data_IF_526981154844
#
_entry.id   IF_526981154844
#
_cell.length_a   1.000
_cell.length_b   1.000
_cell.length_c   1.000
_cell.angle_alpha   90.00
_cell.angle_beta   90.00
_cell.angle_gamma   90.00
#
_symmetry.space_group_name_H-M   'P 1'
#
loop_
_entity.id
_entity.type
_entity.pdbx_description
1 polymer ?
#
# COMPACT_ATOMS: atom_id res chain seq x y z
N UNK A 1 21.55 -1.80 12.77
CA UNK A 1 21.11 -0.60 12.14
C UNK A 1 19.80 -0.69 11.36
N UNK A 2 19.80 0.07 10.79
CA UNK A 2 18.30 -0.55 9.52
C UNK A 2 17.81 -1.54 9.50
N UNK A 3 19.00 -2.21 9.54
CA UNK A 3 18.87 -3.71 8.90
C UNK A 3 17.87 -4.27 10.07
N UNK A 4 18.33 -4.07 11.44
CA UNK A 4 17.74 -4.27 12.26
C UNK A 4 16.45 -3.90 13.12
N UNK A 5 16.09 -2.90 12.38
CA UNK A 5 14.80 -2.26 12.68
C UNK A 5 13.57 -2.80 11.77
N UNK A 6 13.79 -2.56 10.40
CA UNK A 6 13.18 -3.39 9.29
C UNK A 6 12.85 -5.04 9.92
N UNK A 7 13.78 -5.77 9.81
CA UNK A 7 13.75 -6.99 10.15
C UNK A 7 12.91 -7.30 11.98
N UNK A 8 13.19 -6.06 12.59
CA UNK A 8 11.98 -6.67 14.06
C UNK A 8 11.06 -6.22 13.59
N UNK A 9 10.62 -5.00 12.98
CA UNK A 9 9.31 -4.66 12.58
C UNK A 9 8.30 -5.59 11.57
N UNK A 10 8.82 -6.02 10.51
CA UNK A 10 8.12 -6.76 9.60
C UNK A 10 8.79 -8.13 9.23
N UNK A 11 9.47 -8.76 9.80
CA UNK A 11 10.15 -10.16 9.84
C UNK A 11 10.82 -10.15 8.06
N UNK A 12 11.37 -9.14 7.59
CA UNK A 12 11.89 -8.94 6.28
C UNK A 12 13.28 -8.40 6.63
N UNK A 13 14.13 -8.87 5.84
CA UNK A 13 15.26 -8.61 5.23
C UNK A 13 15.53 -7.07 4.04
N UNK A 14 16.60 -6.71 4.38
CA UNK A 14 16.69 -5.68 3.48
C UNK A 14 17.20 -6.04 2.40
N UNK A 15 16.25 -6.06 1.13
CA UNK A 15 16.17 -6.44 0.20
C UNK A 15 15.50 -5.39 -1.29
N UNK A 16 15.87 -6.01 -2.46
CA UNK A 16 15.59 -5.10 -3.65
C UNK A 16 14.01 -6.06 -3.97
N UNK A 17 13.54 -7.06 -3.48
CA UNK A 17 12.68 -8.05 -3.46
C UNK A 17 11.34 -7.10 -2.98
N UNK A 18 11.27 -6.31 -2.09
CA UNK A 18 10.43 -5.70 -1.14
C UNK A 18 10.03 -4.04 -1.99
N UNK A 19 8.24 -3.76 -1.55
CA UNK A 19 8.06 -2.72 -2.62
C UNK A 19 8.73 -1.26 -1.86
N UNK A 20 9.09 -1.22 -0.78
CA UNK A 20 9.90 0.04 -0.27
C UNK A 20 10.65 1.05 -0.82
N UNK A 21 11.62 -0.21 -1.36
CA UNK A 21 12.68 0.45 -2.32
C UNK A 21 12.16 1.15 -3.89
N UNK A 22 11.33 0.43 -4.36
CA UNK A 22 10.50 0.43 -5.61
C UNK A 22 10.15 1.72 -5.19
N UNK A 23 9.02 2.51 -4.19
CA UNK A 23 8.41 3.40 -3.89
C UNK A 23 9.29 4.49 -4.04
N UNK A 24 10.11 4.23 -3.39
CA UNK A 24 11.47 5.41 -2.89
C UNK A 24 11.95 5.56 -4.30
N UNK A 25 12.30 4.99 -4.89
CA UNK A 25 12.89 4.90 -6.07
C UNK A 25 12.51 5.82 -7.02
N UNK A 26 11.28 5.51 -7.79
CA UNK A 26 9.91 5.86 -7.99
C UNK A 26 9.71 7.34 -7.87
N UNK A 27 9.66 7.54 -6.70
CA UNK A 27 9.47 9.24 -6.36
C UNK A 27 10.65 9.72 -6.49
N UNK A 28 11.88 9.44 -6.21
CA UNK A 28 12.87 10.31 -6.42
C UNK A 28 13.69 10.22 -8.00
N UNK A 29 13.33 9.23 -8.97
CA UNK A 29 13.36 9.48 -10.18
C UNK A 29 13.12 9.65 -11.18
N UNK A 30 11.81 9.86 -11.18
CA UNK A 30 10.29 9.89 -11.82
C UNK A 30 10.23 11.56 -11.74
N UNK A 31 10.35 12.28 -12.56
CA UNK A 31 10.04 14.15 -12.42
C UNK A 31 8.92 14.41 -12.19
N UNK A 32 8.73 15.02 -10.45
CA UNK A 32 7.59 16.15 -10.13
C UNK A 32 7.29 14.78 -9.46
N UNK A 33 6.98 13.97 -9.27
CA UNK A 33 6.73 12.49 -8.47
C UNK A 33 6.51 12.86 -6.99
N UNK A 34 7.27 12.72 -6.48
CA UNK A 34 7.58 13.48 -4.82
C UNK A 34 6.63 14.46 -4.98
N UNK A 35 6.45 15.21 -5.26
CA UNK A 35 6.38 16.76 -5.18
C UNK A 35 4.46 16.50 -5.44
N UNK A 36 4.19 15.71 -6.19
CA UNK A 36 2.33 15.37 -6.22
C UNK A 36 2.32 14.21 -5.15
N UNK A 37 2.96 13.30 -4.65
CA UNK A 37 2.65 12.56 -3.81
C UNK A 37 2.29 13.06 -2.48
N UNK A 38 3.46 14.15 -2.15
CA UNK A 38 3.30 15.27 -0.85
C UNK A 38 1.49 15.92 -0.56
N UNK A 39 1.87 16.26 -2.05
CA UNK A 39 0.26 17.01 -1.83
C UNK A 39 -1.63 15.80 -2.05
N UNK A 40 -0.73 15.18 -1.85
CA UNK A 40 -1.46 14.08 -1.99
C UNK A 40 -2.76 13.74 -3.54
N UNK A 41 -1.89 13.83 -4.44
CA UNK A 41 -2.23 13.63 -5.45
C UNK A 41 -2.10 12.39 -6.58
N UNK A 42 -1.54 11.01 -5.65
CA UNK A 42 -1.15 10.05 -6.20
C UNK A 42 -1.50 9.01 -5.19
N UNK A 43 -1.81 7.64 -5.36
CA UNK A 43 -1.94 6.81 -4.65
C UNK A 43 -1.28 5.65 -4.99
N UNK A 44 -0.18 4.62 -4.19
CA UNK A 44 0.36 3.60 -4.20
C UNK A 44 -0.61 2.30 -3.70
N UNK A 45 -0.38 1.61 -4.22
CA UNK A 45 -1.08 -0.21 -4.04
C UNK A 45 -0.04 -1.18 -4.58
N UNK A 46 -0.41 -2.27 -3.74
CA UNK A 46 0.56 -3.81 -4.32
C UNK A 46 -0.93 -4.05 -5.38
N UNK A 47 -0.63 -4.95 -5.74
CA UNK A 47 -1.53 -5.54 -7.27
C UNK A 47 -3.27 -6.01 -7.05
N UNK A 48 -3.44 -6.44 -5.44
CA UNK A 48 -4.66 -5.90 -5.25
C UNK A 48 -5.43 -5.16 -4.77
N UNK A 49 -4.55 -3.72 -4.35
CA UNK A 49 -5.66 -2.33 -4.14
C UNK A 49 -5.13 -1.79 -5.31
N UNK A 50 -4.66 -2.07 -6.27
CA UNK A 50 -5.08 -1.29 -8.17
C UNK A 50 -6.18 -2.41 -8.59
N UNK A 51 -6.50 -3.46 -8.18
CA UNK A 51 -7.38 -4.01 -8.90
C UNK A 51 -8.78 -4.14 -7.94
N UNK A 52 -8.65 -3.75 -6.98
CA UNK A 52 -9.66 -3.44 -5.67
C UNK A 52 -9.95 -1.90 -6.08
N UNK A 53 -9.24 -0.88 -6.32
CA UNK A 53 -9.26 0.61 -7.01
C UNK A 53 -9.89 0.51 -8.70
N UNK A 54 -9.73 -0.08 -9.10
CA UNK A 54 -9.87 -0.20 -10.66
C UNK A 54 -11.94 -1.22 -10.82
N UNK A 55 -12.06 -2.26 -10.12
CA UNK A 55 -13.17 -2.48 -9.93
C UNK A 55 -14.30 -1.78 -9.25
N UNK A 56 -13.62 -1.05 -8.14
CA UNK A 56 -14.99 -0.25 -7.04
C UNK A 56 -15.29 1.13 -8.17
N UNK A 57 -14.43 1.90 -9.55
CA UNK A 57 -14.59 2.99 -9.51
C UNK A 57 -13.50 3.63 -9.37
N UNK A 58 -13.08 3.44 -8.38
CA UNK A 58 -12.05 4.52 -7.71
C UNK A 58 -12.29 4.74 -6.34
N UNK A 59 -13.06 4.01 -5.78
CA UNK A 59 -13.77 3.98 -4.60
C UNK A 59 -13.03 3.11 -3.44
N UNK A 60 -11.91 1.86 -3.66
CA UNK A 60 -11.61 1.18 -2.68
C UNK A 60 -10.46 1.17 -3.00
N UNK A 61 -9.32 2.30 -2.01
CA UNK A 61 -8.07 2.49 -2.02
C UNK A 61 -7.40 1.59 -0.84
N UNK A 62 -8.28 -0.03 -1.00
CA UNK A 62 -7.55 -0.75 0.11
C UNK A 62 -6.71 -2.20 -0.01
N UNK A 63 -6.15 -2.37 1.19
CA UNK A 63 -5.31 -3.69 1.48
C UNK A 63 -5.53 -4.46 2.14
N UNK A 64 -4.64 -5.77 2.38
CA UNK A 64 -4.78 -6.71 3.37
C UNK A 64 -3.51 -6.97 3.87
N UNK A 65 -3.82 -7.29 5.74
CA UNK A 65 -2.26 -7.69 6.37
C UNK A 65 -1.65 -8.33 5.53
N UNK A 66 -1.86 -9.66 4.53
CA UNK A 66 -0.86 -10.24 4.07
C UNK A 66 -0.04 -9.64 2.85
N UNK A 67 -0.59 -8.80 2.41
CA UNK A 67 -0.51 -8.11 0.93
C UNK A 67 0.91 -6.60 1.35
N UNK A 68 -0.22 -6.28 2.30
CA UNK A 68 1.12 -5.32 3.41
C UNK A 68 2.37 -5.67 4.14
N UNK A 69 1.93 -6.94 4.78
CA UNK A 69 3.37 -7.14 5.09
C UNK A 69 4.68 -7.46 4.26
N UNK A 70 4.20 -7.78 3.29
CA UNK A 70 5.00 -7.71 1.93
C UNK A 70 5.65 -6.40 1.73
N UNK A 71 5.57 -5.42 1.82
CA UNK A 71 5.48 -3.82 1.19
C UNK A 71 7.34 -3.03 1.94
N UNK A 72 7.46 -4.15 3.33
CA UNK A 72 8.27 -3.29 4.26
C UNK A 72 8.13 -1.81 4.85
N UNK A 73 7.17 -1.67 4.53
CA UNK A 73 6.56 -0.28 5.63
C UNK A 73 5.26 -0.54 6.43
N UNK A 74 4.96 -1.83 6.84
CA UNK A 74 4.29 -2.53 7.43
C UNK A 74 4.93 -3.28 8.59
N UNK A 75 4.30 -2.63 10.13
CA UNK A 75 4.97 -3.55 11.45
C UNK A 75 3.32 -4.13 11.29
N UNK A 76 3.99 -5.69 11.34
CA UNK A 76 3.68 -6.79 11.92
C UNK A 76 3.06 -7.01 12.80
N UNK A 77 3.53 -6.46 14.12
CA UNK A 77 3.07 -6.64 15.41
C UNK A 77 2.09 -5.57 15.81
N UNK A 78 2.21 -4.60 15.55
CA UNK A 78 1.21 -3.50 15.82
C UNK A 78 0.25 -3.55 14.52
N UNK A 79 -0.06 -4.17 13.39
CA UNK A 79 -0.98 -4.32 12.64
C UNK A 79 -1.37 -2.73 11.29
N UNK A 80 0.27 -2.23 11.28
CA UNK A 80 -0.43 -0.92 10.92
C UNK A 80 0.56 -0.40 10.12
N UNK A 81 0.70 0.65 8.98
CA UNK A 81 1.82 1.18 8.52
C UNK A 81 2.85 2.40 9.78
N UNK A 82 3.98 1.97 9.31
CA UNK A 82 5.17 2.32 10.59
C UNK A 82 5.58 3.60 10.02
N UNK A 83 5.53 4.46 11.15
CA UNK A 83 5.97 5.64 11.00
C UNK A 83 7.54 5.94 11.25
N UNK A 84 8.08 5.05 11.41
CA UNK A 84 10.28 5.24 11.09
C UNK A 84 10.52 4.41 9.81
N UNK A 85 9.93 3.33 9.32
CA UNK A 85 10.27 2.88 8.14
C UNK A 85 9.41 4.12 7.22
N UNK A 86 8.53 4.24 7.04
CA UNK A 86 8.20 5.49 6.29
C UNK A 86 8.79 6.80 6.09
N UNK A 87 9.51 7.16 7.63
CA UNK A 87 10.66 8.36 7.51
C UNK A 87 11.84 7.31 6.30
N UNK A 88 12.23 6.51 6.83
CA UNK A 88 13.40 5.96 6.13
C UNK A 88 13.63 5.87 4.81
N UNK A 89 12.39 5.36 4.58
CA UNK A 89 11.87 5.22 2.92
C UNK A 89 11.37 6.64 1.98
N UNK A 90 11.35 7.53 3.13
CA UNK A 90 10.71 8.97 2.48
C UNK A 90 9.35 8.40 2.22
N UNK A 91 8.20 7.58 2.45
CA UNK A 91 7.13 7.34 1.65
C UNK A 91 5.97 8.22 2.60
N UNK A 92 5.52 9.11 2.34
CA UNK A 92 3.87 9.97 2.72
C UNK A 92 2.91 9.09 2.46
N UNK A 93 2.56 9.00 4.09
CA UNK A 93 1.32 7.95 4.61
C UNK A 93 0.20 8.17 3.75
N UNK A 94 -0.11 9.24 3.24
CA UNK A 94 -1.55 9.60 2.50
C UNK A 94 -0.92 9.65 0.96
N UNK A 95 0.01 8.46 0.36
CA UNK A 95 -0.24 7.48 -0.73
C UNK A 95 -0.73 6.28 -0.22
N UNK A 96 -0.60 5.78 0.97
CA UNK A 96 -0.83 4.59 1.62
C UNK A 96 -2.10 3.94 1.34
N UNK A 97 -2.84 2.53 0.72
CA UNK A 97 -4.19 2.15 1.14
C UNK A 97 -4.13 1.40 2.64
N UNK A 98 -5.41 1.78 2.72
CA UNK A 98 -5.88 1.51 4.39
C UNK A 98 -5.96 0.06 4.03
N UNK A 99 -5.14 -0.58 5.24
CA UNK A 99 -5.25 -1.99 5.53
C UNK A 99 -6.70 -2.77 5.95
N UNK A 100 -7.15 -3.61 6.14
CA UNK A 100 -8.39 -4.10 6.14
C UNK A 100 -8.16 -5.19 6.18
N UNK A 101 -9.22 -6.21 7.41
CA UNK A 101 -9.00 -7.84 7.30
C UNK A 101 -9.04 -8.46 6.23
N UNK A 102 -8.53 -9.31 5.76
CA UNK A 102 -8.39 -10.54 5.02
C UNK A 102 -9.64 -10.77 4.39
N UNK A 103 -10.82 -10.92 5.17
CA UNK A 103 -12.09 -11.62 5.19
C UNK A 103 -13.23 -10.33 5.50
N UNK A 104 -13.70 -9.92 4.79
CA UNK A 104 -14.71 -8.68 5.24
C UNK A 104 -15.19 -8.24 3.61
N UNK A 105 -16.49 -7.42 3.64
CA UNK A 105 -16.81 -7.11 2.54
C UNK A 105 -16.28 -5.49 2.63
N UNK A 106 -15.17 -5.15 1.67
CA UNK A 106 -14.73 -3.96 1.60
C UNK A 106 -15.41 -3.01 0.65
N UNK A 107 -16.28 -3.39 -0.28
CA UNK A 107 -17.73 -2.94 -0.91
C UNK A 107 -18.09 -3.72 -1.80
N UNK A 108 -18.57 -2.78 -3.11
CA UNK A 108 -18.66 -3.50 -4.13
C UNK A 108 -18.34 -3.03 -5.50
N UNK A 109 -18.00 -3.96 -6.69
CA UNK A 109 -17.89 -3.15 -7.88
C UNK A 109 -18.60 -2.28 -8.62
N UNK A 110 -18.04 -1.34 -9.21
CA UNK A 110 -18.93 -0.42 -9.85
C UNK A 110 -19.67 -0.81 -10.76
N UNK A 111 -21.23 -0.45 -10.77
CA UNK A 111 -21.86 -1.15 -11.76
C UNK A 111 -21.90 -1.20 -13.10
N UNK A 112 -20.76 -0.37 -13.82
CA UNK A 112 -20.56 -0.33 -15.18
C UNK A 112 -19.36 -1.45 -15.66
N UNK A 113 -18.58 -1.90 -14.53
CA UNK A 113 -17.50 -3.03 -15.14
C UNK A 113 -18.15 -4.41 -15.05
N UNK A 114 -19.51 -4.81 -14.37
CA UNK A 114 -19.89 -6.21 -14.71
C UNK A 114 -21.30 -6.42 -14.71
N UNK A 115 -22.10 -4.89 -15.14
CA UNK A 115 -23.46 -5.11 -15.40
C UNK A 115 -23.90 -5.37 -14.17
N UNK A 116 -23.79 -5.43 -12.97
CA UNK A 116 -23.84 -5.67 -11.49
C UNK A 116 -23.35 -4.93 -10.35
N UNK A 117 -24.01 -4.79 -9.14
CA UNK A 117 -22.71 -4.49 -8.01
C UNK A 117 -22.39 -5.86 -7.99
N UNK A 118 -21.30 -6.32 -7.33
CA UNK A 118 -20.58 -7.26 -6.86
C UNK A 118 -19.97 -7.09 -5.76
N UNK A 119 -20.24 -7.81 -4.58
CA UNK A 119 -19.37 -7.85 -3.08
C UNK A 119 -17.81 -8.17 -3.83
N UNK A 120 -17.32 -7.30 -3.26
CA UNK A 120 -15.53 -7.58 -3.34
C UNK A 120 -15.55 -8.16 -1.68
N UNK A 121 -15.19 -9.08 -1.05
CA UNK A 121 -15.18 -9.72 -0.04
C UNK A 121 -14.56 -10.68 0.24
N UNK A 122 -13.17 -10.32 0.28
CA UNK A 122 -12.46 -11.58 0.08
C UNK A 122 -11.74 -11.76 1.43
#
# INVERSE_FOLDING_TARGET
GLDKAVEAKTGLVVDPYFSATKIEWLLDNVAGLRARAERGELAFGTVDTWLAWQLSGGELHVTDPSNASRTMLYDIHRGEWDGELLGIFRVPRSLLPRVLPSSQVYGATARNMLGAEIPIAG
#
